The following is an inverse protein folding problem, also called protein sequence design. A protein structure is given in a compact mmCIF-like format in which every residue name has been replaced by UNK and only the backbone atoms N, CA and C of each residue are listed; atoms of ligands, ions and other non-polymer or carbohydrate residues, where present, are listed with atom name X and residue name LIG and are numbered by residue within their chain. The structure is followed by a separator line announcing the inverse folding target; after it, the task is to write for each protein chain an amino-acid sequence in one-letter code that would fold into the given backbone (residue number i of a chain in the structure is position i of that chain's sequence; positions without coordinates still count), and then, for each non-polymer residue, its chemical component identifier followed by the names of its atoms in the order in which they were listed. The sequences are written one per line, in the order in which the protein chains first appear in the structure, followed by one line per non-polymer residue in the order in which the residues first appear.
data_IF_421466891338
#
_entry.id   IF_421466891338
#
_cell.length_a   1.000
_cell.length_b   1.000
_cell.length_c   1.000
_cell.angle_alpha   90.00
_cell.angle_beta   90.00
_cell.angle_gamma   90.00
#
_symmetry.space_group_name_H-M   'P 1'
#
loop_
_entity.id
_entity.type
_entity.pdbx_description
1 polymer ?
#
# COMPACT_ATOMS: atom_id res chain seq x y z
N UNK A 1 18.82 24.20 31.50
CA UNK A 1 18.69 22.44 30.60
C UNK A 1 17.17 22.92 30.81
N UNK A 2 16.31 23.12 31.22
CA UNK A 2 14.88 23.16 30.67
C UNK A 2 14.47 23.97 29.14
N UNK A 3 14.98 25.37 29.83
CA UNK A 3 15.02 26.06 28.28
C UNK A 3 15.57 25.69 26.81
N UNK A 4 17.00 25.35 26.53
CA UNK A 4 17.22 24.60 25.63
C UNK A 4 16.95 23.12 25.04
N UNK A 5 16.02 22.50 25.82
CA UNK A 5 15.68 21.47 25.49
C UNK A 5 14.29 21.67 24.54
N UNK A 6 13.50 22.58 25.75
CA UNK A 6 12.14 23.15 25.14
C UNK A 6 12.53 23.43 23.55
N UNK A 7 13.20 24.89 23.07
CA UNK A 7 14.04 25.11 22.27
C UNK A 7 14.03 24.34 21.44
N UNK A 8 15.12 23.45 21.59
CA UNK A 8 15.55 22.79 20.27
C UNK A 8 14.17 21.39 20.24
N UNK A 9 13.45 21.16 20.70
CA UNK A 9 12.42 20.09 20.21
C UNK A 9 11.15 20.69 19.73
N UNK A 10 10.76 22.07 19.97
CA UNK A 10 9.71 22.97 19.48
C UNK A 10 10.74 23.50 17.99
N UNK A 11 11.79 23.63 17.31
CA UNK A 11 12.66 23.52 16.58
C UNK A 11 11.98 22.41 16.01
N UNK A 12 12.63 21.28 16.24
CA UNK A 12 12.32 19.76 15.53
C UNK A 12 10.82 19.70 15.11
N UNK A 13 9.99 19.91 16.36
CA UNK A 13 8.68 20.00 15.89
C UNK A 13 8.37 20.65 14.91
N UNK A 14 8.22 21.70 14.51
CA UNK A 14 7.96 22.93 13.30
C UNK A 14 8.29 22.17 12.39
N UNK A 15 9.94 22.22 12.41
CA UNK A 15 10.42 21.05 11.19
C UNK A 15 9.46 20.28 10.82
N UNK A 16 9.46 19.16 11.61
CA UNK A 16 8.51 18.27 11.07
C UNK A 16 7.29 17.86 10.71
N UNK A 17 6.66 18.87 11.56
CA UNK A 17 5.30 19.49 11.11
C UNK A 17 4.99 20.12 9.66
N UNK A 18 6.26 21.18 9.33
CA UNK A 18 6.48 21.28 7.96
C UNK A 18 6.37 20.40 6.75
N UNK A 19 7.73 19.37 7.58
CA UNK A 19 8.42 18.18 6.42
C UNK A 19 7.09 17.20 6.05
N UNK A 20 6.10 17.24 7.19
CA UNK A 20 4.91 16.07 7.29
C UNK A 20 4.36 16.37 5.78
N UNK A 21 3.62 18.20 6.19
CA UNK A 21 2.89 18.69 4.76
C UNK A 21 3.40 18.82 3.30
N UNK A 22 5.02 19.00 3.54
CA UNK A 22 5.31 18.90 1.98
C UNK A 22 5.54 17.46 1.64
N UNK A 23 6.03 16.46 2.42
CA UNK A 23 6.27 15.39 2.10
C UNK A 23 4.93 14.69 1.67
N UNK A 24 3.56 14.75 2.80
CA UNK A 24 2.32 14.32 2.03
C UNK A 24 1.72 15.08 0.51
N UNK A 25 2.12 16.32 0.59
CA UNK A 25 1.66 16.97 -0.78
C UNK A 25 2.37 16.59 -1.37
N UNK A 26 3.99 15.83 -1.77
CA UNK A 26 4.48 15.60 -2.66
C UNK A 26 3.99 14.08 -2.54
N UNK A 27 4.09 13.52 -2.35
CA UNK A 27 3.17 12.23 -2.24
C UNK A 27 1.73 12.21 -3.13
N UNK A 28 0.82 12.92 -2.20
CA UNK A 28 -0.52 12.80 -3.03
C UNK A 28 -0.38 13.75 -4.45
N UNK A 29 0.41 14.31 -5.13
CA UNK A 29 0.81 14.33 -6.52
C UNK A 29 1.25 13.46 -7.11
N UNK A 30 2.25 12.82 -6.42
CA UNK A 30 3.23 11.92 -7.25
C UNK A 30 2.17 10.32 -7.40
N UNK A 31 1.63 9.91 -6.34
CA UNK A 31 0.70 8.67 -6.00
C UNK A 31 -0.47 8.86 -6.42
N UNK A 32 -1.27 9.81 -5.31
CA UNK A 32 -2.64 10.22 -4.92
C UNK A 32 -3.20 10.86 -6.28
N UNK A 33 -2.16 11.57 -7.09
CA UNK A 33 -2.93 12.09 -8.46
C UNK A 33 -3.38 10.74 -9.75
N UNK A 34 -2.14 10.29 -9.32
CA UNK A 34 -2.77 8.94 -10.64
C UNK A 34 -4.01 8.18 -9.93
N UNK A 35 -3.71 7.64 -9.01
CA UNK A 35 -5.32 7.16 -8.26
C UNK A 35 -6.10 7.86 -8.38
N UNK A 36 -6.54 9.24 -8.41
CA UNK A 36 -7.76 10.37 -8.85
C UNK A 36 -8.22 11.02 -10.43
N UNK A 37 -7.10 11.05 -10.65
CA UNK A 37 -7.16 11.07 -12.41
C UNK A 37 -8.27 10.25 -13.19
N UNK A 38 -8.34 9.30 -12.64
CA UNK A 38 -9.29 8.89 -13.66
C UNK A 38 -10.60 9.39 -13.28
N UNK A 39 -11.33 9.99 -12.16
CA UNK A 39 -12.29 10.78 -11.95
C UNK A 39 -12.54 11.90 -12.26
N UNK A 40 -11.20 12.27 -12.11
CA UNK A 40 -11.12 14.43 -13.09
C UNK A 40 -11.78 13.80 -14.37
N UNK A 41 -10.78 13.13 -15.31
CA UNK A 41 -11.29 12.82 -16.58
C UNK A 41 -12.68 12.73 -17.01
N UNK A 42 -13.51 11.49 -16.31
CA UNK A 42 -14.76 11.45 -16.48
C UNK A 42 -15.62 12.75 -16.30
N UNK A 43 -15.36 13.15 -15.33
CA UNK A 43 -15.76 15.10 -15.77
C UNK A 43 -17.38 15.08 -15.26
N UNK A 44 -18.05 13.82 -14.39
CA UNK A 44 -19.29 13.75 -13.98
C UNK A 44 -18.70 13.66 -12.12
N UNK A 45 -17.36 13.60 -11.43
CA UNK A 45 -17.90 13.89 -10.42
C UNK A 45 -17.58 15.10 -9.82
N UNK A 46 -18.57 14.72 -8.59
CA UNK A 46 -18.67 16.30 -7.80
C UNK A 46 -17.91 16.49 -6.84
N UNK A 47 -17.36 17.47 -6.92
CA UNK A 47 -15.90 18.07 -6.40
C UNK A 47 -15.83 17.58 -5.21
N UNK A 48 -17.06 17.40 -4.15
CA UNK A 48 -16.83 16.92 -2.76
C UNK A 48 -16.62 15.66 -2.47
N UNK A 49 -16.95 15.10 -3.90
CA UNK A 49 -15.99 13.59 -3.91
C UNK A 49 -14.71 13.46 -3.90
N UNK A 50 -14.23 14.47 -4.82
CA UNK A 50 -12.86 14.36 -4.67
C UNK A 50 -12.50 14.93 -3.64
N UNK A 51 -12.43 15.99 -2.58
CA UNK A 51 -12.39 16.34 -1.59
C UNK A 51 -12.13 15.13 -0.67
N UNK A 52 -13.21 14.45 -0.63
CA UNK A 52 -13.19 12.70 0.21
C UNK A 52 -12.23 12.36 -0.26
N UNK A 53 -11.95 11.87 -1.37
CA UNK A 53 -10.82 10.61 -2.00
C UNK A 53 -9.35 12.00 -1.09
N UNK A 54 -8.96 12.62 -1.61
CA UNK A 54 -7.95 13.29 -1.04
C UNK A 54 -8.17 13.29 0.63
N UNK A 55 -8.78 13.25 1.08
CA UNK A 55 -9.05 13.23 2.46
C UNK A 55 -8.89 12.00 2.68
N UNK A 56 -9.13 11.12 2.20
CA UNK A 56 -8.84 9.72 2.91
C UNK A 56 -7.49 8.67 2.30
N UNK A 57 -7.23 9.60 1.43
CA UNK A 57 -5.42 9.63 0.92
C UNK A 57 -4.80 10.05 2.29
N UNK A 58 -4.84 10.90 3.03
CA UNK A 58 -3.86 11.61 3.78
C UNK A 58 -3.26 11.21 4.70
N UNK A 59 -4.43 10.27 5.43
CA UNK A 59 -3.70 9.35 6.94
C UNK A 59 -3.17 8.02 5.98
N UNK A 60 -3.08 7.60 5.00
CA UNK A 60 -2.20 6.74 3.72
C UNK A 60 -0.92 7.08 3.77
N UNK A 61 -0.72 8.64 3.06
CA UNK A 61 0.44 9.39 3.21
C UNK A 61 1.28 9.22 4.46
N UNK A 62 0.79 9.96 5.51
CA UNK A 62 1.39 9.96 6.92
C UNK A 62 2.27 8.93 6.86
N UNK A 63 1.77 7.40 7.09
CA UNK A 63 2.73 6.26 7.13
C UNK A 63 4.35 6.69 6.84
N UNK A 64 4.32 6.90 5.36
CA UNK A 64 5.55 7.65 4.90
C UNK A 64 6.12 9.09 4.96
N UNK A 65 5.46 9.78 5.31
CA UNK A 65 5.74 11.32 5.34
C UNK A 65 5.64 11.46 7.16
N UNK A 66 5.83 11.18 8.01
CA UNK A 66 6.01 11.10 9.30
C UNK A 66 7.57 10.68 9.44
N UNK A 67 8.19 9.41 9.26
CA UNK A 67 9.55 9.07 9.23
C UNK A 67 10.44 10.04 7.99
N UNK A 68 9.98 10.32 7.08
CA UNK A 68 10.79 11.15 6.24
C UNK A 68 10.64 12.87 6.87
N UNK A 69 9.34 13.19 7.02
CA UNK A 69 9.56 14.71 7.85
C UNK A 69 10.53 14.70 9.22
N UNK A 70 10.36 13.37 10.00
CA UNK A 70 11.12 13.42 11.31
C UNK A 70 12.83 13.49 10.97
N UNK A 71 13.57 12.53 9.57
CA UNK A 71 14.84 12.34 8.99
C UNK A 71 14.91 13.97 9.06
N UNK A 72 14.27 14.52 8.10
CA UNK A 72 14.36 15.77 7.41
C UNK A 72 14.17 16.89 8.56
N UNK A 73 13.77 17.19 9.33
CA UNK A 73 13.84 17.99 10.57
C UNK A 73 14.99 17.99 11.32
N UNK A 74 15.49 16.52 11.91
CA UNK A 74 16.59 16.10 12.43
C UNK A 74 18.32 16.90 11.49
N UNK A 75 17.89 16.48 10.21
CA UNK A 75 19.08 16.94 9.58
C UNK A 75 19.51 18.58 9.98
N UNK A 76 18.65 19.18 8.86
CA UNK A 76 17.93 20.88 9.08
C UNK A 76 18.23 21.32 9.87
N UNK A 77 17.42 21.19 11.47
CA UNK A 77 17.62 21.55 12.47
C UNK A 77 18.94 21.36 13.57
N UNK A 78 19.88 20.42 13.26
CA UNK A 78 21.22 20.23 13.87
C UNK A 78 22.22 20.50 13.07
N UNK A 79 21.99 20.63 11.29
CA UNK A 79 22.38 21.55 10.75
C UNK A 79 22.78 22.69 10.86
N UNK A 80 22.23 23.68 10.91
CA UNK A 80 21.87 24.52 11.76
C UNK A 80 22.18 25.21 12.87
N UNK A 81 21.72 24.39 14.05
CA UNK A 81 22.23 23.97 15.07
C UNK A 81 24.23 24.19 15.34
N UNK A 82 24.32 23.44 14.26
CA UNK A 82 26.28 23.06 14.43
C UNK A 82 26.39 24.70 13.07
N UNK A 83 25.83 25.08 12.31
CA UNK A 83 26.42 26.07 11.52
C UNK A 83 26.58 27.31 12.19
N UNK A 84 25.04 27.81 13.44
CA UNK A 84 25.28 28.85 14.02
C UNK A 84 26.77 28.95 14.98
N UNK A 85 26.99 28.02 15.37
CA UNK A 85 27.62 27.47 16.46
C UNK A 85 27.16 27.61 17.66
N UNK A 86 25.78 27.30 17.72
CA UNK A 86 25.23 27.29 19.31
C UNK A 86 25.65 25.78 19.73
N UNK A 87 25.55 24.57 19.11
CA UNK A 87 26.32 23.43 19.63
C UNK A 87 27.88 23.52 20.28
N UNK A 88 28.75 24.29 19.61
CA UNK A 88 30.03 24.28 20.17
C UNK A 88 29.69 25.18 21.46
N UNK A 89 28.75 26.23 21.86
CA UNK A 89 28.81 27.33 22.65
C UNK A 89 27.95 26.34 24.00
N UNK A 90 27.40 25.66 23.59
CA UNK A 90 26.59 24.58 24.91
C UNK A 90 27.10 23.38 25.21
N UNK A 91 28.33 23.09 24.18
CA UNK A 91 29.65 21.73 24.37
C UNK A 91 30.18 22.66 25.41
N UNK A 92 31.51 24.15 25.52
CA UNK A 92 31.72 25.04 26.12
C UNK A 92 31.29 25.04 27.19
N UNK A 93 29.73 25.12 27.54
CA UNK A 93 29.27 25.05 28.90
C UNK A 93 29.49 24.19 29.62
N UNK A 94 30.05 23.01 29.55
CA UNK A 94 29.93 21.67 30.21
C UNK A 94 28.38 20.65 29.81
N UNK A 95 27.84 21.21 28.59
CA UNK A 95 26.92 20.05 28.48
C UNK A 95 27.12 19.10 27.26
N UNK A 96 26.49 17.90 27.69
CA UNK A 96 26.99 16.93 26.62
C UNK A 96 25.80 16.72 25.59
N UNK A 97 26.44 16.70 24.45
CA UNK A 97 25.54 16.46 23.23
C UNK A 97 24.71 14.94 23.91
N UNK A 98 24.98 14.34 24.07
CA UNK A 98 23.69 13.11 24.81
C UNK A 98 22.68 13.94 25.21
N UNK A 99 22.86 14.35 26.54
CA UNK A 99 22.08 14.98 26.96
C UNK A 99 21.30 16.33 26.04
N UNK A 100 21.81 16.83 25.41
CA UNK A 100 21.27 18.07 24.51
C UNK A 100 20.23 16.89 23.57
N UNK A 101 20.89 15.95 22.97
CA UNK A 101 19.85 15.04 22.06
C UNK A 101 18.52 14.21 22.37
N UNK A 102 18.85 13.91 23.98
CA UNK A 102 17.55 13.12 24.39
C UNK A 102 16.19 13.28 24.30
N UNK A 103 15.82 15.12 24.74
CA UNK A 103 14.69 14.91 24.02
C UNK A 103 14.40 14.86 22.52
N UNK A 104 14.80 14.69 21.87
CA UNK A 104 14.30 14.44 20.23
C UNK A 104 14.62 13.04 20.18
N UNK A 105 15.20 12.78 21.03
CA UNK A 105 15.24 10.55 20.66
C UNK A 105 14.11 10.02 21.46
N UNK A 106 13.56 10.83 22.56
CA UNK A 106 12.59 10.68 23.44
C UNK A 106 10.94 11.19 22.08
N UNK A 107 11.18 12.11 21.71
CA UNK A 107 10.25 12.75 20.82
C UNK A 107 10.06 11.58 19.48
N UNK A 108 11.16 10.67 19.26
CA UNK A 108 11.17 9.67 18.02
C UNK A 108 10.67 8.60 18.32
N UNK A 109 10.98 8.19 19.72
CA UNK A 109 10.02 7.08 20.40
C UNK A 109 8.75 7.29 20.08
N UNK A 110 8.43 8.28 20.46
CA UNK A 110 6.43 8.79 20.52
C UNK A 110 6.23 9.14 19.26
N UNK A 111 6.93 9.62 18.30
CA UNK A 111 6.66 9.16 16.81
C UNK A 111 6.92 7.90 16.30
N UNK A 112 7.43 6.51 16.88
CA UNK A 112 7.36 5.43 16.51
C UNK A 112 5.99 4.45 16.87
N UNK A 113 5.69 5.42 18.13
CA UNK A 113 4.42 5.12 18.64
C UNK A 113 3.18 5.22 17.85
N UNK A 114 3.14 6.30 17.45
CA UNK A 114 2.31 7.12 16.35
C UNK A 114 2.27 6.66 15.08
N UNK A 115 3.70 6.47 14.35
CA UNK A 115 4.06 5.86 12.88
C UNK A 115 3.15 4.17 13.16
N UNK A 116 3.54 3.43 14.24
CA UNK A 116 3.03 2.02 14.56
C UNK A 116 1.11 2.06 14.29
N UNK A 117 0.61 3.00 15.11
CA UNK A 117 -0.63 3.18 15.27
C UNK A 117 -1.28 3.76 13.46
N UNK A 118 -0.47 4.48 13.00
CA UNK A 118 -1.21 4.88 11.87
C UNK A 118 -0.84 3.46 10.75
N UNK A 119 0.22 2.92 10.88
CA UNK A 119 0.76 1.89 9.93
C UNK A 119 0.02 0.77 10.31
N UNK A 120 0.30 -0.03 11.48
CA UNK A 120 -1.17 -0.84 11.93
C UNK A 120 -2.36 -0.87 11.46
N UNK A 121 -3.46 0.67 11.62
CA UNK A 121 -4.68 0.50 11.98
C UNK A 121 -5.19 1.30 10.48
N UNK A 122 -4.96 2.58 10.98
CA UNK A 122 -5.43 3.93 10.57
C UNK A 122 -5.16 4.25 8.76
N UNK A 123 -3.90 3.61 8.46
CA UNK A 123 -3.25 3.88 7.23
C UNK A 123 -4.04 3.02 6.36
N UNK A 124 -4.31 1.67 6.70
CA UNK A 124 -4.55 0.62 6.08
C UNK A 124 -6.37 0.90 5.67
N UNK A 125 -6.82 1.12 6.59
CA UNK A 125 -8.09 1.45 6.70
C UNK A 125 -9.35 2.45 5.90
N UNK A 126 -8.20 3.68 6.30
CA UNK A 126 -8.26 4.68 4.87
C UNK A 126 -7.61 4.48 3.76
N UNK A 127 -7.07 3.43 3.27
CA UNK A 127 -6.98 2.99 1.91
C UNK A 127 -8.43 1.99 1.59
N UNK A 128 -8.59 1.41 2.31
CA UNK A 128 -10.08 0.65 1.81
C UNK A 128 -11.02 1.09 1.69
N UNK A 129 -11.27 1.99 2.49
CA UNK A 129 -12.40 3.23 2.26
C UNK A 129 -12.06 3.44 0.96
N UNK A 130 -11.15 4.46 0.80
CA UNK A 130 -10.82 5.17 -0.38
C UNK A 130 -11.11 4.22 -2.11
N UNK A 131 -9.95 3.37 -1.67
CA UNK A 131 -10.28 2.02 -2.70
C UNK A 131 -12.36 1.77 -2.82
N UNK A 132 -12.96 1.99 -1.85
CA UNK A 132 -14.34 1.62 -1.86
C UNK A 132 -15.21 2.80 -2.54
N UNK A 133 -14.43 3.84 -2.14
CA UNK A 133 -15.26 4.94 -2.57
C UNK A 133 -14.88 5.42 -4.50
N UNK A 134 -13.63 4.78 -5.15
CA UNK A 134 -13.31 4.85 -6.15
C UNK A 134 -14.10 3.86 -6.95
N UNK A 135 -14.28 2.75 -6.03
CA UNK A 135 -15.42 1.44 -6.83
C UNK A 135 -16.48 1.99 -6.93
N UNK A 136 -17.46 2.69 -6.48
CA UNK A 136 -18.82 3.11 -5.73
C UNK A 136 -18.92 4.33 -7.02
N UNK A 137 -18.21 4.72 -6.68
CA UNK A 137 -18.07 6.46 -8.00
C UNK A 137 -18.00 5.63 -10.01
N UNK A 138 -16.71 4.68 -9.88
CA UNK A 138 -16.40 3.47 -11.31
C UNK A 138 -18.31 3.33 -11.75
N UNK A 139 -18.80 2.52 -10.25
CA UNK A 139 -19.92 1.86 -10.67
C UNK A 139 -20.93 2.68 -10.87
N UNK A 140 -21.32 3.82 -10.67
CA UNK A 140 -21.98 4.85 -11.09
C UNK A 140 -21.77 5.61 -12.44
N UNK A 141 -20.53 5.90 -12.95
CA UNK A 141 -19.62 6.36 -14.08
C UNK A 141 -20.48 4.92 -14.93
N UNK A 142 -20.33 3.78 -14.96
CA UNK A 142 -20.41 2.45 -15.88
C UNK A 142 -21.92 2.35 -16.05
N UNK A 143 -23.20 3.06 -15.46
CA UNK A 143 -24.59 3.30 -15.24
C UNK A 143 -25.10 4.76 -16.27
N UNK A 144 -23.88 5.17 -16.60
CA UNK A 144 -24.31 6.41 -17.71
C UNK A 144 -23.67 6.22 -19.31
N UNK A 145 -22.26 5.58 -18.87
CA UNK A 145 -21.45 5.68 -20.49
C UNK A 145 -20.04 4.79 -20.34
N UNK A 146 -20.73 3.07 -20.70
CA UNK A 146 -20.00 2.34 -21.38
C UNK A 146 -19.20 3.08 -22.54
N UNK A 147 -17.97 3.35 -22.79
CA UNK A 147 -17.07 3.83 -24.05
C UNK A 147 -17.40 3.13 -24.91
N UNK A 148 -18.06 3.80 -26.17
CA UNK A 148 -18.10 3.17 -27.67
C UNK A 148 -17.12 2.64 -28.05
N UNK A 149 -16.68 1.61 -28.74
CA UNK A 149 -15.81 0.58 -29.57
C UNK A 149 -14.46 1.21 -28.85
N UNK A 150 -14.02 0.94 -27.78
CA UNK A 150 -13.45 0.46 -26.70
C UNK A 150 -13.41 -0.79 -26.10
N UNK A 151 -12.34 -1.77 -25.41
CA UNK A 151 -12.07 -2.74 -24.98
C UNK A 151 -11.92 -2.48 -23.12
N UNK A 152 -13.25 -2.56 -22.56
CA UNK A 152 -13.34 -2.14 -21.13
C UNK A 152 -12.51 -3.28 -20.43
N UNK A 153 -11.93 -2.69 -19.70
CA UNK A 153 -10.95 -3.91 -18.61
C UNK A 153 -11.10 -3.25 -17.06
N UNK A 154 -11.88 -2.48 -16.85
CA UNK A 154 -12.17 -2.17 -15.00
C UNK A 154 -13.00 -2.94 -14.63
N UNK A 155 -13.67 -4.48 -15.30
CA UNK A 155 -14.33 -5.10 -14.72
C UNK A 155 -13.22 -6.16 -14.33
N UNK A 156 -12.98 -6.44 -13.13
CA UNK A 156 -11.80 -7.67 -12.78
C UNK A 156 -12.83 -9.37 -13.23
N UNK A 157 -11.84 -9.30 -13.63
CA UNK A 157 -11.98 -11.33 -14.61
C UNK A 157 -12.76 -10.89 -15.87
N UNK A 158 -13.35 -9.80 -16.16
CA UNK A 158 -13.81 -9.65 -17.98
C UNK A 158 -13.33 -8.26 -18.50
N UNK A 159 -13.40 -8.39 -19.83
CA UNK A 159 -13.08 -7.52 -21.00
C UNK A 159 -14.46 -7.31 -21.25
N UNK A 160 -14.85 -6.20 -21.33
CA UNK A 160 -16.04 -5.65 -22.05
C UNK A 160 -15.79 -4.82 -23.51
N UNK A 161 -16.75 -5.23 -24.43
CA UNK A 161 -17.15 -4.35 -25.88
C UNK A 161 -17.89 -3.77 -26.27
N UNK A 162 -18.09 -2.93 -26.16
CA UNK A 162 -19.50 -2.11 -26.85
C UNK A 162 -19.31 -1.29 -27.89
N UNK A 163 -19.77 -1.89 -29.23
CA UNK A 163 -20.14 -0.77 -30.13
C UNK A 163 -20.39 0.42 -29.83
N UNK A 164 -21.75 0.53 -29.82
CA UNK A 164 -22.64 2.00 -29.85
C UNK A 164 -23.36 1.54 -28.31
N UNK A 165 -23.54 2.33 -27.43
CA UNK A 165 -24.60 2.92 -25.85
C UNK A 165 -25.20 4.38 -26.48
N UNK A 166 -26.95 3.73 -26.59
CA UNK A 166 -28.20 4.76 -26.65
C UNK A 166 -28.30 4.79 -25.05
N UNK A 167 -28.12 5.15 -23.76
CA UNK A 167 -28.49 5.80 -22.87
C UNK A 167 -29.16 3.80 -22.42
N UNK A 168 -28.33 3.23 -22.34
CA UNK A 168 -28.35 1.96 -21.66
C UNK A 168 -28.92 0.77 -22.66
N UNK A 169 -29.36 0.99 -23.81
CA UNK A 169 -29.38 0.28 -25.16
C UNK A 169 -28.08 -0.07 -25.84
N UNK A 170 -27.55 -0.92 -25.96
CA UNK A 170 -26.17 -1.76 -26.18
C UNK A 170 -26.40 -2.52 -27.60
N UNK A 171 -25.80 -2.42 -28.50
CA UNK A 171 -25.26 -2.72 -30.01
C UNK A 171 -24.03 -2.56 -29.97
N UNK A 172 -23.58 -4.49 -30.58
CA UNK A 172 -22.64 -4.96 -30.70
C UNK A 172 -21.80 -5.03 -29.37
N UNK A 173 -21.98 -6.04 -28.40
CA UNK A 173 -21.92 -6.38 -27.36
C UNK A 173 -20.70 -7.54 -27.41
N UNK A 174 -19.41 -7.21 -26.77
CA UNK A 174 -18.63 -8.88 -26.44
C UNK A 174 -18.05 -8.92 -25.44
N UNK A 175 -18.95 -9.90 -24.94
CA UNK A 175 -17.99 -9.80 -23.27
C UNK A 175 -17.40 -11.06 -22.89
N UNK A 176 -15.97 -10.91 -22.82
CA UNK A 176 -14.85 -11.82 -22.72
C UNK A 176 -14.62 -11.86 -20.92
N UNK A 177 -14.71 -13.53 -20.47
CA UNK A 177 -14.36 -14.36 -19.58
C UNK A 177 -13.60 -14.53 -19.60
N UNK A 178 -12.61 -13.56 -18.72
CA UNK A 178 -11.01 -14.06 -17.94
C UNK A 178 -10.76 -15.30 -16.94
N UNK A 179 -10.00 -16.10 -17.02
CA UNK A 179 -9.90 -17.26 -15.70
C UNK A 179 -8.23 -16.67 -15.46
N UNK A 180 -8.27 -16.80 -14.17
CA UNK A 180 -7.03 -16.07 -13.48
C UNK A 180 -6.04 -14.47 -14.13
N UNK A 181 -7.31 -13.95 -14.66
CA UNK A 181 -6.74 -12.74 -15.54
C UNK A 181 -6.19 -12.55 -16.55
N UNK A 182 -5.93 -13.48 -17.17
CA UNK A 182 -5.08 -13.89 -18.60
C UNK A 182 -5.66 -14.60 -19.50
N UNK A 183 -6.51 -15.28 -19.42
CA UNK A 183 -7.02 -16.78 -20.52
C UNK A 183 -8.26 -16.65 -20.31
N UNK A 184 -8.56 -16.01 -21.84
CA UNK A 184 -10.17 -15.50 -22.09
C UNK A 184 -10.30 -17.70 -21.76
N UNK A 185 -11.93 -17.71 -21.16
CA UNK A 185 -12.46 -18.81 -21.07
C UNK A 185 -14.14 -19.08 -22.24
N UNK A 186 -14.12 -17.85 -21.98
CA UNK A 186 -15.55 -18.03 -22.66
C UNK A 186 -15.96 -16.60 -23.24
N UNK A 187 -16.81 -16.75 -24.50
CA UNK A 187 -16.88 -15.32 -25.09
C UNK A 187 -18.15 -15.29 -25.83
N UNK A 188 -18.76 -14.21 -25.04
CA UNK A 188 -20.37 -13.81 -25.39
C UNK A 188 -20.33 -12.77 -26.48
N UNK A 189 -20.89 -13.30 -27.68
CA UNK A 189 -21.31 -11.89 -28.72
C UNK A 189 -22.58 -11.89 -28.53
N UNK A 190 -23.38 -10.30 -28.87
CA UNK A 190 -24.69 -10.45 -28.97
C UNK A 190 -24.59 -8.72 -29.73
N UNK A 191 -25.94 -9.11 -30.71
CA UNK A 191 -25.65 -7.86 -31.79
C UNK A 191 -26.48 -6.77 -31.16
N UNK A 192 -27.29 -7.31 -30.24
CA UNK A 192 -28.04 -6.39 -29.01
C UNK A 192 -28.24 -6.73 -27.80
N UNK A 193 -28.25 -5.30 -26.83
CA UNK A 193 -28.19 -5.71 -25.00
C UNK A 193 -28.91 -4.34 -24.96
N UNK A 194 -29.53 -4.53 -23.76
CA UNK A 194 -29.81 -3.91 -22.23
C UNK A 194 -28.91 -3.87 -21.29
N UNK A 195 -28.46 -3.11 -21.00
CA UNK A 195 -27.49 -2.70 -19.52
C UNK A 195 -28.72 -2.21 -18.70
N UNK A 196 -29.18 -3.25 -17.51
CA UNK A 196 -29.64 -2.72 -16.42
C UNK A 196 -29.25 -2.74 -15.26
N UNK A 197 -29.27 -2.27 -14.23
CA UNK A 197 -28.76 -1.48 -12.73
C UNK A 197 -29.63 -1.90 -12.08
N UNK A 198 -29.29 -2.92 -11.47
CA UNK A 198 -30.01 -3.09 -9.96
C UNK A 198 -29.22 -2.23 -8.72
N UNK A 199 -30.03 -1.00 -8.43
CA UNK A 199 -29.47 -0.27 -7.48
C UNK A 199 -29.80 -0.96 -5.61
N UNK A 200 -29.98 -1.52 -5.80
CA UNK A 200 -30.44 -2.50 -4.31
C UNK A 200 -29.13 -3.25 -4.31
N UNK A 201 -29.02 -4.46 -5.50
CA UNK A 201 -28.71 -5.38 -5.37
C UNK A 201 -26.86 -5.02 -6.35
N UNK A 202 -26.87 -3.54 -6.62
CA UNK A 202 -25.37 -3.31 -6.97
C UNK A 202 -24.92 -4.20 -7.72
N UNK A 203 -25.82 -5.20 -8.94
CA UNK A 203 -25.31 -5.70 -9.91
C UNK A 203 -25.52 -5.23 -11.27
N UNK A 204 -24.71 -5.69 -12.00
CA UNK A 204 -24.96 -5.10 -13.60
C UNK A 204 -25.08 -6.33 -14.16
N UNK A 205 -26.71 -6.11 -15.03
CA UNK A 205 -26.69 -7.01 -15.64
C UNK A 205 -27.10 -6.80 -16.83
N UNK A 206 -26.53 -7.70 -17.89
CA UNK A 206 -26.52 -7.37 -19.42
C UNK A 206 -27.42 -8.31 -20.00
N UNK A 207 -28.34 -7.75 -20.64
CA UNK A 207 -29.75 -8.73 -21.23
C UNK A 207 -29.23 -8.81 -22.81
N UNK A 208 -28.69 -9.86 -22.80
CA UNK A 208 -28.35 -9.82 -24.19
C UNK A 208 -29.12 -10.37 -25.27
N UNK A 209 -29.48 -9.94 -26.19
CA UNK A 209 -30.43 -10.54 -27.31
C UNK A 209 -30.05 -11.38 -28.27
N UNK A 210 -30.39 -12.57 -28.80
CA UNK A 210 -29.67 -13.17 -30.36
C UNK A 210 -28.16 -13.48 -29.62
N UNK A 211 -27.59 -13.78 -28.57
CA UNK A 211 -26.01 -13.92 -27.88
C UNK A 211 -25.58 -15.39 -28.69
N UNK A 212 -24.47 -15.19 -28.52
CA UNK A 212 -23.71 -16.29 -29.04
C UNK A 212 -22.77 -16.81 -27.91
N UNK A 213 -22.54 -17.75 -27.43
CA UNK A 213 -21.63 -17.89 -26.19
C UNK A 213 -20.23 -18.82 -26.98
N UNK A 214 -19.39 -19.04 -26.81
CA UNK A 214 -17.90 -19.72 -27.37
C UNK A 214 -17.36 -19.59 -25.72
N UNK A 215 -17.42 -21.08 -25.61
CA UNK A 215 -16.56 -21.48 -24.27
C UNK A 215 -15.85 -22.69 -24.58
N UNK A 216 -14.30 -22.55 -24.15
CA UNK A 216 -13.59 -23.13 -24.29
C UNK A 216 -13.24 -24.14 -22.91
N UNK A 217 -13.45 -25.62 -23.66
CA UNK A 217 -12.85 -26.30 -22.25
C UNK A 217 -11.63 -26.73 -21.96
N UNK A 218 -11.63 -27.59 -20.84
CA UNK A 218 -10.08 -27.74 -20.16
C UNK A 218 -9.26 -28.64 -21.16
N UNK A 219 -9.92 -29.43 -21.85
CA UNK A 219 -9.48 -30.71 -22.98
C UNK A 219 -9.47 -29.50 -24.27
N UNK A 220 -9.12 -28.01 -24.51
CA UNK A 220 -8.61 -27.39 -25.58
C UNK A 220 -10.34 -27.26 -26.91
N UNK A 221 -11.05 -27.92 -26.32
CA UNK A 221 -12.49 -28.78 -27.23
C UNK A 221 -13.41 -27.03 -27.30
N UNK A 222 -13.83 -26.64 -28.37
CA UNK A 222 -14.66 -25.36 -28.40
C UNK A 222 -16.23 -25.75 -28.30
N UNK A 223 -17.14 -25.26 -27.13
CA UNK A 223 -18.25 -25.12 -27.25
C UNK A 223 -18.96 -23.93 -27.81
N UNK A 224 -20.19 -24.62 -29.15
CA UNK A 224 -21.01 -23.03 -29.50
C UNK A 224 -21.96 -23.32 -28.68
N UNK A 225 -22.71 -22.18 -28.40
CA UNK A 225 -24.16 -21.96 -27.31
C UNK A 225 -24.64 -21.02 -28.57
N UNK A 226 -26.28 -20.78 -28.84
CA UNK A 226 -26.86 -19.93 -29.36
C UNK A 226 -27.92 -19.82 -29.11
N UNK A 227 -28.77 -18.28 -28.54
CA UNK A 227 -29.78 -18.54 -27.68
C UNK A 227 -30.31 -17.20 -29.13
N UNK A 228 -31.00 -18.02 -29.97
CA UNK A 228 -31.45 -17.45 -31.12
C UNK A 228 -33.05 -17.07 -30.92
N UNK A 229 -33.60 -15.73 -30.57
CA UNK A 229 -35.00 -15.65 -29.96
C UNK A 229 -35.06 -15.32 -28.38
N UNK A 230 -34.14 -15.84 -27.71
CA UNK A 230 -34.03 -15.76 -26.24
C UNK A 230 -33.14 -14.59 -25.94
N UNK A 231 -33.57 -13.90 -24.49
CA UNK A 231 -32.41 -12.89 -23.63
C UNK A 231 -31.77 -13.59 -22.65
N UNK A 232 -30.42 -13.49 -22.78
CA UNK A 232 -29.34 -13.98 -22.12
C UNK A 232 -29.15 -13.03 -21.15
N UNK A 233 -29.36 -13.21 -19.38
CA UNK A 233 -29.01 -12.62 -18.83
C UNK A 233 -27.67 -12.99 -18.06
N UNK A 234 -26.61 -12.15 -18.42
CA UNK A 234 -25.22 -12.09 -17.74
C UNK A 234 -25.57 -11.11 -16.61
N UNK A 235 -25.40 -11.61 -15.54
CA UNK A 235 -25.02 -11.15 -13.86
C UNK A 235 -23.60 -10.71 -14.08
N UNK A 236 -23.12 -9.56 -14.07
CA UNK A 236 -21.58 -9.38 -13.09
C UNK A 236 -22.32 -8.92 -11.84
N UNK A 237 -21.89 -9.38 -10.74
CA UNK A 237 -21.85 -9.47 -9.21
C UNK A 237 -20.84 -8.10 -9.36
N UNK A 238 -21.30 -6.66 -9.70
CA UNK A 238 -20.14 -6.04 -9.04
C UNK A 238 -19.98 -5.98 -7.32
N UNK A 239 -18.52 -6.32 -6.98
CA UNK A 239 -18.23 -6.81 -5.94
C UNK A 239 -19.35 -6.15 -4.69
N UNK A 240 -20.17 -6.63 -4.06
CA UNK A 240 -21.11 -5.56 -3.39
C UNK A 240 -20.28 -5.02 -2.21
N UNK A 241 -21.06 -3.82 -2.25
CA UNK A 241 -20.04 -3.00 -1.11
C UNK A 241 -21.18 -3.17 0.37
N UNK A 242 -21.14 -4.63 0.37
CA UNK A 242 -22.07 -5.20 1.31
C UNK A 242 -20.17 -5.33 2.59
N UNK A 243 -20.50 -4.58 3.38
CA UNK A 243 -18.99 -4.40 4.51
C UNK A 243 -18.30 -5.73 4.36
N UNK A 244 -18.94 -7.10 4.35
CA UNK A 244 -18.77 -8.41 4.72
C UNK A 244 -18.20 -8.98 3.08
N UNK A 245 -18.09 -8.55 1.92
CA UNK A 245 -17.77 -9.11 0.61
C UNK A 245 -16.38 -8.58 0.26
N UNK A 246 -16.15 -7.01 0.47
CA UNK A 246 -14.69 -6.42 -0.28
C UNK A 246 -13.46 -7.24 0.75
N UNK A 247 -13.13 -8.31 0.14
CA UNK A 247 -11.57 -8.79 0.74
C UNK A 247 -10.83 -7.85 0.27
N UNK A 248 -9.88 -7.04 1.26
CA UNK A 248 -9.26 -6.17 0.72
C UNK A 248 -7.59 -6.49 0.64
N UNK A 249 -6.95 -6.62 -0.36
CA UNK A 249 -5.70 -6.98 -0.74
C UNK A 249 -5.01 -6.91 0.44
N UNK A 250 -3.91 -8.16 0.63
CA UNK A 250 -3.04 -8.33 1.80
C UNK A 250 -2.37 -7.39 1.88
N UNK A 251 -1.49 -5.94 1.58
CA UNK A 251 -1.20 -4.69 1.54
C UNK A 251 -2.36 -3.55 2.01
N UNK A 252 -3.40 -3.87 1.77
CA UNK A 252 -4.30 -2.91 2.43
C UNK A 252 -4.80 -3.10 3.99
N UNK A 253 -4.89 -4.82 4.19
CA UNK A 253 -5.29 -5.56 5.35
C UNK A 253 -4.55 -4.16 6.76
N UNK A 254 -5.54 -4.30 7.88
CA UNK A 254 -5.00 -3.92 9.22
C UNK A 254 -3.96 -5.47 9.98
N UNK A 255 -3.29 -4.58 10.57
CA UNK A 255 -1.99 -5.70 11.35
C UNK A 255 -3.37 -7.35 12.06
N UNK A 256 -3.99 -6.52 12.53
CA UNK A 256 -5.18 -7.68 13.11
C UNK A 256 -5.67 -8.40 12.12
N UNK A 257 -6.27 -7.93 11.10
CA UNK A 257 -6.76 -8.19 9.83
C UNK A 257 -6.08 -9.81 9.43
N UNK A 258 -4.61 -9.14 8.91
CA UNK A 258 -3.34 -10.15 8.70
C UNK A 258 -3.50 -11.12 9.71
N UNK A 259 -3.46 -10.72 10.91
CA UNK A 259 -3.33 -12.07 12.28
C UNK A 259 -4.63 -12.97 11.86
N UNK A 260 -5.43 -12.44 11.88
CA UNK A 260 -6.79 -13.72 11.90
C UNK A 260 -6.84 -14.47 10.70
N UNK A 261 -6.91 -13.93 9.52
CA UNK A 261 -6.15 -14.63 8.40
C UNK A 261 -5.36 -15.95 8.20
N UNK A 262 -3.91 -14.92 8.81
CA UNK A 262 -3.11 -16.27 9.38
C UNK A 262 -3.44 -17.01 10.20
N UNK A 263 -4.12 -17.06 11.00
CA UNK A 263 -4.72 -18.26 12.31
C UNK A 263 -5.75 -18.98 11.77
N UNK A 264 -6.62 -18.22 10.68
CA UNK A 264 -7.72 -18.70 9.79
C UNK A 264 -6.69 -20.03 9.25
N UNK A 265 -5.69 -19.23 8.33
CA UNK A 265 -4.84 -20.58 7.68
C UNK A 265 -4.41 -21.04 7.73
N UNK A 266 -3.64 -21.01 8.93
CA UNK A 266 -3.00 -21.91 10.15
C UNK A 266 -3.74 -22.82 10.30
N UNK A 267 -5.07 -22.54 10.79
CA UNK A 267 -6.46 -24.00 11.44
C UNK A 267 -6.74 -24.86 10.57
N UNK A 268 -6.94 -24.24 9.02
CA UNK A 268 -7.38 -24.85 7.72
C UNK A 268 -6.26 -25.36 7.27
N UNK A 269 -4.82 -25.36 7.21
CA UNK A 269 -3.81 -25.89 6.68
C UNK A 269 -3.45 -27.05 8.19
N UNK A 270 -3.73 -26.96 8.67
CA UNK A 270 -2.79 -27.45 10.49
C UNK A 270 -3.59 -28.83 10.53
N UNK A 271 -4.73 -29.60 9.71
CA UNK A 271 -5.62 -30.78 9.70
C UNK A 271 -4.39 -31.79 8.82
N UNK A 272 -3.81 -32.43 8.67
CA UNK A 272 -3.92 -33.49 7.64
C UNK A 272 -4.93 -34.40 7.48
N UNK A 273 -5.11 -34.58 6.34
CA UNK A 273 -6.08 -35.66 5.61
C UNK A 273 -5.42 -36.78 5.79
N UNK A 274 -6.41 -37.79 6.37
CA UNK A 274 -6.56 -38.92 6.66
C UNK A 274 -4.93 -39.61 6.56
N UNK A 275 -4.38 -39.74 7.84
CA UNK A 275 -2.68 -40.55 7.85
C UNK A 275 -2.86 -42.25 7.57
N UNK A 276 -4.15 -42.59 7.97
CA UNK A 276 -4.06 -44.05 7.41
C UNK A 276 -4.06 -44.23 6.27
N UNK A 277 -4.15 -44.43 5.00
CA UNK A 277 -3.85 -44.46 3.85
C UNK A 277 -2.37 -44.98 3.08
N UNK A 278 -1.59 -44.16 3.64
CA UNK A 278 -0.34 -44.09 2.78
C UNK A 278 1.16 -44.37 3.35
N UNK A 279 1.74 -45.68 2.98
CA UNK A 279 3.09 -45.64 3.52
C UNK A 279 4.13 -44.71 4.14
N UNK A 280 5.33 -45.34 4.54
CA UNK A 280 5.96 -44.19 5.56
C UNK A 280 7.01 -43.32 4.61
N UNK A 281 7.28 -43.65 3.12
CA UNK A 281 8.02 -42.65 2.46
C UNK A 281 6.85 -42.00 1.23
N UNK A 282 5.96 -41.95 1.30
CA UNK A 282 4.86 -40.94 0.80
C UNK A 282 4.30 -40.15 2.22
N UNK A 283 4.38 -40.43 3.16
CA UNK A 283 4.10 -39.54 4.30
C UNK A 283 4.87 -38.66 4.26
N UNK A 284 6.32 -38.83 3.96
CA UNK A 284 7.54 -37.53 3.95
C UNK A 284 7.23 -36.44 3.08
N UNK A 285 6.62 -37.21 1.80
CA UNK A 285 6.77 -36.16 0.78
C UNK A 285 5.75 -35.32 0.92
N UNK A 286 4.83 -35.98 0.98
CA UNK A 286 3.54 -35.08 1.63
C UNK A 286 3.24 -33.97 2.45
N UNK A 287 4.08 -34.38 3.27
CA UNK A 287 4.50 -33.68 5.03
C UNK A 287 5.32 -32.19 4.37
N UNK A 288 5.96 -32.36 3.05
CA UNK A 288 6.73 -31.72 2.91
C UNK A 288 6.34 -30.71 1.85
N UNK A 289 5.71 -31.14 0.88
CA UNK A 289 4.49 -30.70 0.03
C UNK A 289 3.26 -29.55 0.96
N UNK A 290 2.82 -30.23 1.79
CA UNK A 290 2.25 -29.35 2.73
C UNK A 290 2.81 -28.59 3.22
N UNK A 291 3.76 -28.54 3.49
CA UNK A 291 4.59 -27.43 4.83
C UNK A 291 5.32 -26.12 3.59
N UNK A 292 5.44 -27.16 2.60
CA UNK A 292 6.01 -26.04 1.27
C UNK A 292 4.54 -25.18 1.17
N UNK A 293 3.61 -25.53 0.66
CA UNK A 293 2.10 -24.86 0.28
C UNK A 293 1.51 -24.15 1.14
N UNK A 294 1.63 -24.70 2.57
CA UNK A 294 1.48 -23.59 3.31
C UNK A 294 2.31 -22.70 4.10
N UNK A 295 3.71 -22.57 3.65
CA UNK A 295 4.88 -21.87 3.75
C UNK A 295 4.23 -20.51 2.39
N UNK A 296 3.83 -21.09 1.24
CA UNK A 296 3.57 -20.19 0.31
C UNK A 296 2.50 -19.22 0.65
N UNK A 297 1.46 -19.75 1.21
CA UNK A 297 0.55 -19.00 1.18
C UNK A 297 0.48 -18.25 2.31
N UNK A 298 1.18 -18.94 3.66
CA UNK A 298 1.22 -17.58 4.84
C UNK A 298 2.23 -16.47 4.79
N UNK A 299 4.01 -17.35 4.23
CA UNK A 299 4.56 -15.84 4.03
C UNK A 299 3.92 -14.68 3.26
N UNK A 300 3.15 -14.16 2.40
CA UNK A 300 2.86 -12.82 2.36
C UNK A 300 2.32 -11.79 3.15
N UNK A 301 1.48 -12.91 4.19
CA UNK A 301 1.00 -12.60 5.15
C UNK A 301 1.79 -12.21 6.71
N UNK A 302 2.93 -12.90 6.68
CA UNK A 302 3.98 -12.77 7.19
C UNK A 302 4.76 -11.46 7.05
N UNK A 303 5.03 -10.90 5.96
CA UNK A 303 5.70 -10.38 4.82
C UNK A 303 5.00 -8.96 5.27
N UNK A 304 3.85 -9.23 5.06
CA UNK A 304 3.25 -7.84 5.49
C UNK A 304 3.20 -7.05 6.49
N UNK A 305 3.04 -7.79 7.79
CA UNK A 305 2.51 -7.65 9.10
C UNK A 305 4.38 -7.05 9.42
N UNK A 306 5.48 -7.82 9.17
CA UNK A 306 6.51 -7.69 9.62
C UNK A 306 7.25 -6.21 9.10
N UNK A 307 6.62 -5.83 7.77
CA UNK A 307 6.92 -4.76 6.96
C UNK A 307 6.24 -3.68 8.09
N UNK A 308 5.49 -3.84 8.08
CA UNK A 308 4.05 -2.82 8.82
C UNK A 308 5.08 -2.33 9.75
N UNK A 309 5.45 -3.78 11.15
CA UNK A 309 6.00 -3.33 12.19
C UNK A 309 7.10 -2.62 11.76
N UNK A 310 8.09 -3.40 11.21
CA UNK A 310 9.60 -2.70 10.62
C UNK A 310 9.42 -1.37 10.14
N UNK A 311 8.58 -0.64 9.81
CA UNK A 311 8.62 0.40 9.09
C UNK A 311 7.95 1.56 9.93
N UNK A 312 7.34 1.20 10.93
CA UNK A 312 7.26 1.64 12.22
C UNK A 312 8.44 2.61 12.75
N UNK A 313 9.39 1.80 13.38
CA UNK A 313 10.60 2.03 13.52
C UNK A 313 11.58 2.90 12.66
N UNK A 314 11.24 3.10 11.53
CA UNK A 314 11.75 4.37 10.77
C UNK A 314 12.41 5.48 11.42
N UNK A 315 11.26 6.25 12.52
CA UNK A 315 11.33 6.98 12.54
C UNK A 315 12.61 7.25 13.82
N UNK A 316 12.87 6.34 14.79
CA UNK A 316 13.50 6.03 15.55
C UNK A 316 15.56 6.02 14.61
N UNK A 317 15.06 5.39 13.57
CA UNK A 317 16.67 4.66 12.66
C UNK A 317 16.90 6.16 11.88
N UNK A 318 15.74 6.72 11.78
CA UNK A 318 16.27 8.03 10.53
C UNK A 318 16.64 9.21 12.16
N UNK A 319 15.84 9.22 13.12
CA UNK A 319 16.62 10.31 13.83
C UNK A 319 17.93 10.23 14.63
N UNK A 320 18.12 8.21 14.72
CA UNK A 320 19.43 8.41 15.25
C UNK A 320 20.51 8.48 14.42
N UNK A 321 20.54 8.85 13.04
CA UNK A 321 21.00 9.03 11.73
C UNK A 321 21.15 10.38 11.44
N UNK A 322 20.03 10.72 11.70
CA UNK A 322 19.87 12.37 11.14
C UNK A 322 20.41 13.17 12.26
N UNK A 323 20.25 13.03 13.23
CA UNK A 323 21.33 13.67 14.12
C UNK A 323 22.89 13.73 13.94
N UNK A 324 23.65 13.14 14.01
CA UNK A 324 25.41 13.27 13.68
C UNK A 324 25.36 13.69 12.04
N UNK A 325 24.70 13.25 11.57
CA UNK A 325 25.27 13.74 10.38
C UNK A 325 24.26 15.07 9.88
N UNK A 326 23.40 15.69 10.51
CA UNK A 326 22.80 17.16 10.46
C UNK A 326 24.09 17.64 11.33
N UNK A 327 25.10 17.31 11.95
CA UNK A 327 25.65 17.89 12.91
C UNK A 327 27.15 18.30 12.14
N UNK A 328 27.48 16.84 10.94
CA UNK A 328 28.53 16.87 10.70
C UNK A 328 28.17 17.81 9.00
N UNK A 329 27.42 18.04 8.43
CA UNK A 329 27.06 19.08 7.26
C UNK A 329 26.69 20.64 7.68
N UNK A 330 28.14 20.99 8.51
CA UNK A 330 28.57 22.76 8.80
C UNK A 330 28.63 23.29 7.67
N UNK A 331 27.70 22.92 6.64
CA UNK A 331 26.92 23.93 5.43
C UNK A 331 26.18 24.51 5.88
N UNK A 332 26.21 26.07 5.70
CA UNK A 332 25.39 27.29 5.74
C UNK A 332 24.00 26.91 4.67
N UNK A 333 23.86 25.89 3.89
CA UNK A 333 23.05 25.25 2.28
C UNK A 333 21.93 24.49 3.16
N UNK A 334 21.00 24.92 3.37
CA UNK A 334 19.74 23.95 3.51
C UNK A 334 19.89 22.97 2.52
N UNK A 335 20.26 23.09 1.06
CA UNK A 335 19.82 22.05 0.28
C UNK A 335 21.17 20.94 0.27
N UNK A 336 21.69 21.38 0.93
CA UNK A 336 23.06 19.57 1.42
C UNK A 336 22.03 18.96 2.58
N UNK A 337 21.64 19.58 2.97
CA UNK A 337 20.69 18.35 4.28
C UNK A 337 19.49 18.11 3.75
N UNK A 338 18.78 18.64 2.66
CA UNK A 338 17.37 18.03 1.89
C UNK A 338 17.76 17.13 1.23
N UNK A 339 19.38 16.87 0.63
CA UNK A 339 19.67 15.75 -0.55
C UNK A 339 20.36 15.12 0.02
N UNK A 340 20.65 14.94 1.56
CA UNK A 340 21.56 14.12 2.22
C UNK A 340 19.94 13.19 2.87
N UNK A 341 18.99 14.01 3.29
CA UNK A 341 17.48 13.40 3.92
C UNK A 341 17.22 12.24 2.66
N UNK A 342 17.05 12.93 0.98
CA UNK A 342 16.46 11.89 -0.17
C UNK A 342 17.51 11.15 -0.41
N UNK A 343 19.08 10.89 -0.27
CA UNK A 343 19.71 9.92 -0.27
C UNK A 343 19.60 8.78 0.60
N UNK A 344 18.98 9.20 1.84
CA UNK A 344 19.04 8.30 3.08
C UNK A 344 17.56 7.83 2.63
N UNK A 345 16.67 8.21 2.25
CA UNK A 345 15.46 7.66 2.68
C UNK A 345 15.33 7.11 1.25
N UNK A 346 16.14 7.12 -0.40
CA UNK A 346 16.20 6.27 -0.98
C UNK A 346 17.17 5.14 -0.64
N UNK A 347 17.80 4.86 -0.09
CA UNK A 347 18.64 4.06 0.27
C UNK A 347 17.49 3.11 1.16
N UNK A 348 17.12 3.75 1.99
CA UNK A 348 15.65 2.91 2.97
C UNK A 348 15.17 2.38 2.33
N UNK A 349 14.56 3.32 1.34
CA UNK A 349 13.25 2.80 -0.15
C UNK A 349 13.99 1.34 -0.80
N UNK A 350 14.43 1.08 -1.32
CA UNK A 350 15.82 0.34 -1.53
C UNK A 350 15.67 -1.27 -1.10
N UNK A 351 15.81 -1.31 0.06
CA UNK A 351 16.00 -2.55 1.01
C UNK A 351 14.30 -2.58 1.31
N UNK A 352 13.55 -1.90 1.08
CA UNK A 352 11.88 -2.06 0.63
C UNK A 352 11.54 -3.17 -0.36
N UNK A 353 11.94 -2.34 -1.43
CA UNK A 353 11.90 -3.03 -3.12
C UNK A 353 12.31 -4.09 -3.14
N UNK A 354 13.53 -4.22 -2.47
CA UNK A 354 14.33 -5.74 -2.27
C UNK A 354 13.53 -6.66 -1.43
N UNK A 355 13.21 -5.86 -0.53
CA UNK A 355 11.89 -7.01 0.62
C UNK A 355 10.70 -7.56 -0.55
N UNK A 356 10.25 -7.14 -0.80
CA UNK A 356 9.09 -6.92 -2.15
C UNK A 356 9.20 -8.01 -2.84
N UNK A 357 10.17 -7.47 -3.77
CA UNK A 357 10.45 -8.51 -5.06
C UNK A 357 10.62 -9.63 -4.39
N UNK A 358 11.45 -10.02 -3.27
CA UNK A 358 11.55 -11.36 -2.67
C UNK A 358 10.77 -12.07 -1.91
N UNK A 359 9.76 -11.61 -1.73
CA UNK A 359 7.61 -11.78 -0.48
C UNK A 359 7.97 -13.10 -1.63
N UNK A 360 7.62 -13.51 -2.69
CA UNK A 360 7.33 -14.82 -3.25
C UNK A 360 8.18 -15.77 -3.20
N UNK A 361 9.23 -15.61 -2.40
CA UNK A 361 10.81 -16.44 -2.49
C UNK A 361 11.09 -16.87 -0.76
N UNK A 362 10.20 -17.72 0.17
CA UNK A 362 10.00 -18.14 0.87
C UNK A 362 11.59 -18.22 2.07
N UNK A 363 12.70 -19.20 0.54
CA UNK A 363 13.83 -19.45 1.13
C UNK A 363 14.91 -18.26 1.63
N UNK A 364 14.56 -17.09 1.32
CA UNK A 364 15.50 -15.85 1.30
C UNK A 364 14.67 -15.19 2.72
N UNK A 365 14.31 -15.90 3.70
CA UNK A 365 13.36 -15.06 5.17
C UNK A 365 12.93 -13.41 4.63
N UNK A 366 12.14 -13.24 3.39
CA UNK A 366 12.00 -12.09 3.09
C UNK A 366 11.44 -11.17 4.33
N UNK A 367 10.47 -11.30 5.41
CA UNK A 367 10.56 -10.94 6.40
C UNK A 367 11.53 -10.56 7.11
N UNK A 368 12.47 -10.88 7.31
CA UNK A 368 13.68 -10.84 7.98
C UNK A 368 14.40 -9.04 6.99
N UNK A 369 14.18 -9.28 6.16
CA UNK A 369 15.03 -7.81 4.83
C UNK A 369 14.29 -6.53 5.38
N UNK A 370 13.25 -6.41 6.06
CA UNK A 370 12.75 -5.35 6.33
C UNK A 370 13.01 -4.93 7.61
N UNK A 371 13.58 -5.53 7.94
CA UNK A 371 14.12 -5.08 9.47
C UNK A 371 15.58 -4.82 9.52
N UNK A 372 16.52 -4.91 8.14
CA UNK A 372 17.76 -4.70 7.83
C UNK A 372 18.20 -3.57 7.81
N UNK A 373 17.27 -2.44 7.14
CA UNK A 373 17.25 -0.99 7.08
C UNK A 373 17.39 -0.34 8.68
N UNK A 374 16.80 -0.94 9.42
CA UNK A 374 16.51 -0.19 10.56
C UNK A 374 17.72 -0.69 11.72
N UNK A 375 18.55 -1.62 11.68
CA UNK A 375 19.51 -2.04 12.12
C UNK A 375 20.67 -1.45 11.55
N UNK A 376 20.79 -1.53 10.48
CA UNK A 376 21.86 -0.79 9.75
C UNK A 376 22.33 0.78 10.24
N UNK A 377 20.76 1.77 10.11
CA UNK A 377 20.81 3.10 10.68
C UNK A 377 20.95 3.07 11.68
N UNK A 378 20.63 2.19 12.84
CA UNK A 378 20.34 2.73 13.70
C UNK A 378 21.89 2.31 14.27
N UNK A 379 22.79 1.64 13.94
CA UNK A 379 23.92 1.12 14.01
C UNK A 379 25.20 2.15 13.50
N UNK A 380 24.99 2.44 12.38
CA UNK A 380 25.39 3.93 11.72
C UNK A 380 25.27 4.99 12.52
N UNK A 381 24.35 5.23 13.14
CA UNK A 381 23.48 6.74 14.13
C UNK A 381 24.34 6.16 15.14
N UNK A 382 24.56 5.73 15.86
CA UNK A 382 24.81 5.01 17.03
C UNK A 382 26.25 5.36 17.20
N UNK A 383 26.69 4.90 16.25
CA UNK A 383 28.03 5.35 16.15
C UNK A 383 28.92 6.06 15.72
N UNK A 384 28.18 7.26 14.87
CA UNK A 384 28.19 8.50 14.27
C UNK A 384 28.09 9.68 15.84
N UNK A 385 27.07 9.26 16.04
CA UNK A 385 26.27 9.95 17.44
C UNK A 385 27.65 9.66 18.56
N UNK A 386 28.05 8.73 18.75
CA UNK A 386 29.21 8.28 20.03
C UNK A 386 30.12 8.92 19.41
N UNK A 387 30.93 9.29 18.18
CA UNK A 387 31.91 9.99 17.74
C UNK A 387 32.12 10.90 18.24
N UNK A 388 30.79 11.66 17.02
CA UNK A 388 30.22 13.45 17.83
C UNK A 388 30.12 13.85 19.13
N UNK A 389 29.93 12.47 20.36
CA UNK A 389 30.09 13.24 21.57
C UNK A 389 31.43 13.19 22.13
N UNK A 390 32.21 12.33 21.39
CA UNK A 390 33.69 12.32 21.97
C UNK A 390 34.46 13.13 21.41
N UNK A 391 34.09 14.21 20.26
CA UNK A 391 34.79 15.10 19.69
C UNK A 391 35.67 14.95 18.32
N UNK A 392 34.86 13.74 17.89
CA UNK A 392 36.02 12.83 17.01
C UNK A 392 35.48 12.70 15.49
#
# INVERSE_FOLDING_TARGET
MNTLHKYLLRQVLAALLLGMVVFTFVLLIGDGLKEILPLLIGGQVRSSVVLEAIGLLIPFFWVYALPMGLLTATLLVFGRFSADQELTAARASGISLLSLVTPVLLLSLFCCGLSAWINLDLGPRSRVEFKKLIFSVQADLARFQLPERQFIRDFPGYIIYVGKNHGGDLQDVMIFVLQNGTNVTTTIHAPEGRLKVDAQNKDLTFDLLNAQMVKVNPNGSLTYTFFKGWSLSYTYQLPSTDKRAYRPAITDMTFWQLQNELDDLNRKLGLPPDLDEVGPEGHLTRFHEAEKQRGDLTEPLRVEMHRQVAFSFACFSFTLIGIPLGIRVQRRETNVGVAMALILVLIYYAFIMVGESLSARPEFAPHLIFWLPNFIFQAVGAVLLWRANRGI
#
